data_IF_517729904139
#
_entry.id   IF_517729904139
#
_cell.length_a   1.000
_cell.length_b   1.000
_cell.length_c   1.000
_cell.angle_alpha   90.00
_cell.angle_beta   90.00
_cell.angle_gamma   90.00
#
_symmetry.space_group_name_H-M   'P 1'
#
loop_
_entity.id
_entity.type
_entity.pdbx_description
1 polymer ?
#
# COMPACT_ATOMS: atom_id res chain seq x y z
N UNK A 1 73.46 11.43 -36.91
CA UNK A 1 72.84 11.97 -37.75
C UNK A 1 71.46 11.69 -37.14
N UNK A 2 70.95 12.41 -36.48
CA UNK A 2 70.69 13.29 -36.26
C UNK A 2 68.89 13.69 -36.86
N UNK A 3 67.90 14.28 -36.19
CA UNK A 3 66.33 14.02 -36.98
C UNK A 3 65.58 13.03 -36.98
N UNK A 4 65.23 12.37 -36.35
CA UNK A 4 63.88 11.48 -35.43
C UNK A 4 63.65 11.80 -34.41
N UNK A 5 63.97 12.52 -33.82
CA UNK A 5 63.83 12.54 -32.14
C UNK A 5 62.57 13.82 -31.60
N UNK A 6 62.10 14.09 -32.97
CA UNK A 6 61.03 15.78 -32.34
C UNK A 6 59.85 15.42 -32.42
N UNK A 7 59.16 14.77 -33.76
CA UNK A 7 58.07 14.33 -34.12
C UNK A 7 56.86 13.33 -33.67
N UNK A 8 57.53 12.29 -32.93
CA UNK A 8 56.83 11.45 -31.80
C UNK A 8 56.56 11.69 -30.64
N UNK A 9 56.77 12.84 -29.71
CA UNK A 9 56.76 13.40 -28.63
C UNK A 9 55.25 14.42 -28.31
N UNK A 10 54.92 14.48 -29.23
CA UNK A 10 53.65 15.90 -29.63
C UNK A 10 52.48 15.05 -29.19
N UNK A 11 52.14 14.00 -30.00
CA UNK A 11 50.61 13.21 -30.28
C UNK A 11 50.78 12.46 -29.22
N UNK A 12 51.19 12.74 -28.08
CA UNK A 12 50.99 11.71 -26.94
C UNK A 12 50.50 11.93 -25.65
N UNK A 13 50.64 13.61 -25.89
CA UNK A 13 50.12 14.31 -24.56
C UNK A 13 48.24 14.51 -24.60
N UNK A 14 47.78 14.47 -25.98
CA UNK A 14 46.56 14.81 -25.99
C UNK A 14 45.38 13.44 -25.99
N UNK A 15 46.09 12.33 -25.65
CA UNK A 15 44.91 11.04 -25.89
C UNK A 15 44.31 11.06 -24.21
N UNK A 16 45.14 11.30 -23.58
CA UNK A 16 44.59 11.24 -21.99
C UNK A 16 43.84 12.13 -21.31
N UNK A 17 42.98 12.90 -22.19
CA UNK A 17 42.16 14.44 -21.45
C UNK A 17 40.69 13.52 -21.53
N UNK A 18 40.11 12.67 -22.61
CA UNK A 18 39.06 12.18 -22.50
C UNK A 18 38.45 11.40 -22.31
N UNK A 19 38.82 11.16 -20.49
CA UNK A 19 38.12 10.00 -20.05
C UNK A 19 37.54 10.43 -19.09
N UNK A 20 37.71 11.27 -18.65
CA UNK A 20 36.80 12.03 -17.42
C UNK A 20 35.61 13.18 -17.50
N UNK A 21 34.81 12.63 -18.62
CA UNK A 21 33.50 12.92 -18.13
C UNK A 21 32.77 12.29 -17.44
N UNK A 22 32.72 12.58 -15.96
CA UNK A 22 31.89 12.30 -15.30
C UNK A 22 30.54 12.59 -15.41
N UNK A 23 29.61 11.96 -16.57
CA UNK A 23 28.43 12.57 -16.70
C UNK A 23 27.63 12.00 -15.19
N UNK A 24 27.62 12.73 -14.55
CA UNK A 24 26.57 12.91 -13.64
C UNK A 24 25.48 12.63 -14.18
N UNK A 25 24.99 11.40 -14.79
CA UNK A 25 23.53 11.22 -14.45
C UNK A 25 22.87 11.12 -13.45
N UNK A 26 22.19 12.70 -12.98
CA UNK A 26 21.52 12.65 -12.80
C UNK A 26 20.24 11.66 -12.22
N UNK A 27 20.11 10.99 -11.69
CA UNK A 27 19.22 9.85 -11.88
C UNK A 27 17.64 10.52 -12.18
N UNK A 28 17.79 10.42 -13.13
CA UNK A 28 16.28 10.48 -13.88
C UNK A 28 15.47 9.86 -12.99
N UNK A 29 14.66 10.31 -12.49
CA UNK A 29 13.49 9.54 -11.49
C UNK A 29 12.78 8.75 -12.22
N UNK A 30 12.32 7.90 -13.12
CA UNK A 30 12.09 7.06 -13.74
C UNK A 30 11.87 6.21 -13.65
N UNK A 31 11.82 6.22 -11.75
CA UNK A 31 11.74 4.69 -10.83
C UNK A 31 10.06 5.04 -10.75
N UNK A 32 8.99 4.80 -11.83
CA UNK A 32 7.44 5.08 -11.72
C UNK A 32 7.24 6.15 -11.28
N UNK A 33 6.31 7.16 -12.15
CA UNK A 33 5.63 7.93 -12.47
C UNK A 33 4.32 7.17 -11.54
N UNK A 34 3.86 6.62 -10.37
CA UNK A 34 3.43 6.77 -9.47
C UNK A 34 2.42 8.02 -9.71
N UNK A 35 1.38 8.16 -9.95
CA UNK A 35 0.54 9.38 -10.14
C UNK A 35 0.48 9.78 -8.82
N UNK A 36 0.60 11.05 -8.51
CA UNK A 36 0.41 11.74 -7.44
C UNK A 36 -1.50 11.78 -7.04
N UNK A 37 -1.47 10.25 -6.61
CA UNK A 37 -3.03 10.09 -6.17
C UNK A 37 -3.28 10.86 -5.13
N UNK A 38 -3.91 12.30 -5.09
CA UNK A 38 -4.54 13.46 -4.22
C UNK A 38 -6.09 12.66 -3.32
N UNK A 39 -5.91 11.26 -3.64
CA UNK A 39 -7.27 10.38 -2.94
C UNK A 39 -6.48 10.26 -1.32
N UNK A 40 -7.44 10.14 -0.65
CA UNK A 40 -7.40 10.45 0.94
C UNK A 40 -6.50 8.51 1.01
N UNK A 41 -5.48 8.25 1.08
CA UNK A 41 -4.45 7.31 1.37
C UNK A 41 -5.08 6.15 2.65
N UNK A 42 -6.17 5.48 2.47
CA UNK A 42 -7.03 4.56 3.40
C UNK A 42 -6.35 3.10 4.23
N UNK A 43 -6.18 2.88 5.35
CA UNK A 43 -5.79 1.70 5.48
C UNK A 43 -6.62 0.73 6.77
N UNK A 44 -6.64 0.01 7.02
CA UNK A 44 -6.87 -0.98 7.72
C UNK A 44 -6.77 -0.12 9.48
N UNK A 45 -7.83 -0.06 10.28
CA UNK A 45 -7.20 0.41 11.62
C UNK A 45 -6.03 -0.32 12.28
N UNK A 46 -5.22 0.10 13.31
CA UNK A 46 -4.32 -0.63 13.93
C UNK A 46 -5.27 -1.24 15.09
N UNK A 47 -5.04 -2.22 16.05
CA UNK A 47 -5.87 -2.77 16.82
C UNK A 47 -5.94 -1.74 18.03
N UNK A 48 -4.98 -0.78 18.37
CA UNK A 48 -5.00 0.26 18.93
C UNK A 48 -5.47 1.18 18.96
N UNK A 49 -5.71 1.81 17.89
CA UNK A 49 -6.92 3.02 17.62
C UNK A 49 -8.57 2.54 17.53
N UNK A 50 -8.89 1.20 17.60
CA UNK A 50 -10.29 0.53 17.61
C UNK A 50 -10.49 0.67 19.27
N UNK A 51 -11.65 1.74 18.83
CA UNK A 51 -12.54 1.78 20.35
C UNK A 51 -13.72 0.69 20.46
N UNK A 52 -13.62 0.39 21.67
CA UNK A 52 -15.43 -0.96 21.65
C UNK A 52 -15.90 0.14 22.38
N UNK A 53 -17.64 0.02 22.56
CA UNK A 53 -18.61 0.46 23.49
C UNK A 53 -19.91 -0.45 23.17
N UNK A 54 -19.71 -1.64 24.11
CA UNK A 54 -21.26 -1.96 24.54
C UNK A 54 -21.14 -2.98 22.68
N UNK A 55 -20.25 -4.21 22.34
CA UNK A 55 -19.94 -4.87 21.48
C UNK A 55 -20.34 -4.19 19.79
N UNK A 56 -20.11 -2.83 19.96
CA UNK A 56 -19.68 -1.94 18.86
C UNK A 56 -18.60 -1.54 18.87
N UNK A 57 -17.63 -1.54 17.83
CA UNK A 57 -16.74 -1.19 17.63
C UNK A 57 -15.82 -0.50 16.26
N UNK A 58 -15.22 0.79 16.73
CA UNK A 58 -15.35 1.89 15.74
C UNK A 58 -14.07 1.84 15.91
N UNK A 59 -13.55 2.63 14.90
CA UNK A 59 -12.88 3.44 14.46
C UNK A 59 -12.43 4.71 13.67
N UNK A 60 -11.97 5.83 13.70
CA UNK A 60 -12.03 7.49 12.85
C UNK A 60 -11.03 6.09 10.92
N UNK A 61 -11.84 6.84 10.00
CA UNK A 61 -11.31 6.74 8.90
C UNK A 61 -10.53 7.80 8.84
N UNK A 62 -9.59 8.24 7.53
CA UNK A 62 -8.97 9.17 7.12
C UNK A 62 -9.88 10.36 6.14
N UNK A 63 -10.44 9.90 5.71
CA UNK A 63 -11.82 10.49 4.67
C UNK A 63 -12.93 10.98 5.52
N UNK A 64 -13.09 12.02 5.38
CA UNK A 64 -14.38 12.73 5.82
C UNK A 64 -15.74 11.90 5.55
N UNK A 65 -16.04 12.17 6.94
CA UNK A 65 -17.47 10.91 6.83
C UNK A 65 -17.44 9.76 6.64
N UNK A 66 -16.38 9.25 6.89
CA UNK A 66 -16.01 7.50 6.25
C UNK A 66 -15.56 7.32 8.56
N UNK A 67 -16.02 6.00 8.61
CA UNK A 67 -15.82 5.61 9.91
C UNK A 67 -15.51 3.74 9.81
N UNK A 68 -14.68 3.07 10.54
CA UNK A 68 -14.75 1.81 10.25
C UNK A 68 -15.49 1.65 11.87
N UNK A 69 -16.27 0.26 11.18
CA UNK A 69 -17.34 -0.25 12.32
C UNK A 69 -17.30 -1.44 12.39
N UNK A 70 -17.54 -2.40 13.19
CA UNK A 70 -17.35 -3.76 13.54
C UNK A 70 -18.63 -4.11 14.68
N UNK A 71 -19.72 -4.82 14.49
CA UNK A 71 -19.98 -5.60 15.57
C UNK A 71 -19.93 -6.96 16.19
N UNK A 72 -19.62 -7.18 17.15
CA UNK A 72 -19.77 -8.20 18.00
C UNK A 72 -20.66 -8.27 18.77
N UNK A 73 -21.97 -9.18 19.24
CA UNK A 73 -22.43 -9.23 19.75
C UNK A 73 -22.15 -10.23 20.76
N UNK A 74 -22.23 -9.92 22.35
CA UNK A 74 -21.88 -10.23 23.68
C UNK A 74 -20.66 -9.88 23.80
N UNK A 75 -20.01 -8.89 23.10
CA UNK A 75 -18.25 -8.77 22.95
C UNK A 75 -17.97 -7.17 23.84
N UNK A 76 -19.17 -7.17 24.65
CA UNK A 76 -19.00 -5.57 25.25
C UNK A 76 -17.86 -5.63 25.91
N UNK A 77 -17.12 -6.86 26.59
CA UNK A 77 -15.82 -6.37 27.48
C UNK A 77 -14.77 -6.80 26.40
N UNK A 78 -14.95 -7.39 25.31
CA UNK A 78 -13.48 -7.90 24.70
C UNK A 78 -12.99 -6.43 23.90
N UNK A 79 -11.28 -6.54 23.51
CA UNK A 79 -10.59 -5.57 23.44
C UNK A 79 -9.94 -6.31 21.91
N UNK A 80 -9.36 -5.73 21.19
CA UNK A 80 -8.84 -5.92 20.09
C UNK A 80 -7.40 -6.46 20.11
N UNK A 81 -6.67 -7.26 19.85
CA UNK A 81 -5.45 -8.20 20.26
C UNK A 81 -4.62 -8.17 19.09
N UNK A 82 -5.43 -8.66 17.76
CA UNK A 82 -4.50 -8.77 16.68
C UNK A 82 -5.34 -8.43 15.41
N UNK A 83 -4.55 -8.18 13.72
CA UNK A 83 -5.02 -7.71 13.19
C UNK A 83 -4.73 -9.23 12.34
N UNK A 84 -5.89 -10.08 11.85
CA UNK A 84 -5.49 -11.02 11.20
C UNK A 84 -4.90 -10.57 10.13
N UNK A 85 -6.37 -10.05 8.85
CA UNK A 85 -6.02 -10.04 7.80
C UNK A 85 -6.94 -9.13 7.17
N UNK A 86 -7.03 -8.67 5.78
CA UNK A 86 -8.07 -8.04 5.18
C UNK A 86 -8.30 -8.37 4.06
N UNK A 87 -9.62 -8.34 3.11
CA UNK A 87 -10.10 -8.82 2.31
C UNK A 87 -10.24 -7.33 1.14
N UNK A 88 -9.76 -7.40 -0.29
CA UNK A 88 -10.48 -6.44 -1.12
C UNK A 88 -10.70 -7.16 -2.38
N UNK A 89 -11.70 -6.60 -2.77
CA UNK A 89 -12.85 -7.44 -4.28
C UNK A 89 -12.46 -6.48 -5.09
N UNK A 90 -11.64 -7.18 -6.49
CA UNK A 90 -12.06 -6.14 -7.47
C UNK A 90 -13.38 -6.37 -8.17
N UNK A 91 -13.18 -4.99 -8.71
CA UNK A 91 -14.37 -5.60 -9.97
C UNK A 91 -14.69 -5.97 -11.19
N UNK A 92 -13.34 -6.87 -11.79
CA UNK A 92 -13.26 -7.07 -12.77
C UNK A 92 -12.24 -8.60 -12.43
N UNK A 93 -11.44 -9.23 -13.61
CA UNK A 93 -10.55 -10.34 -13.12
C UNK A 93 -9.47 -9.73 -14.09
N UNK A 94 -8.71 -9.91 -13.24
CA UNK A 94 -6.92 -9.48 -14.46
C UNK A 94 -6.99 -8.26 -13.92
N UNK A 95 -5.47 -7.77 -13.00
CA UNK A 95 -4.90 -6.94 -12.60
C UNK A 95 -5.42 -4.72 -12.44
N UNK A 96 -6.32 -4.86 -13.00
CA UNK A 96 -6.88 -3.14 -11.98
C UNK A 96 -7.08 -3.73 -10.91
N UNK A 97 -6.35 -2.80 -10.32
CA UNK A 97 -5.70 -2.39 -8.88
C UNK A 97 -7.37 -1.81 -8.22
N UNK A 98 -8.53 -2.12 -8.83
CA UNK A 98 -9.71 -1.04 -8.24
C UNK A 98 -10.60 -1.96 -8.20
N UNK A 99 -11.31 -1.79 -7.17
CA UNK A 99 -12.06 -2.51 -6.50
C UNK A 99 -13.12 -2.19 -4.61
N UNK A 100 -12.99 -2.80 -4.25
CA UNK A 100 -13.73 -2.20 -2.97
C UNK A 100 -13.22 -3.06 -1.46
N UNK A 101 -12.76 -2.50 -0.58
CA UNK A 101 -12.31 -2.91 1.21
C UNK A 101 -13.57 -4.03 1.40
N UNK A 102 -13.92 -4.82 1.29
CA UNK A 102 -14.39 -5.87 2.13
C UNK A 102 -14.83 -5.51 3.40
N UNK A 103 -13.00 -5.96 3.92
CA UNK A 103 -13.29 -5.89 5.82
C UNK A 103 -11.92 -6.23 6.39
N UNK A 104 -11.75 -5.50 7.45
CA UNK A 104 -10.15 -5.74 8.12
C UNK A 104 -10.89 -6.90 9.07
N UNK A 105 -10.18 -8.03 9.59
CA UNK A 105 -10.18 -9.06 10.53
C UNK A 105 -9.43 -8.47 11.68
N UNK A 106 -10.16 -9.02 12.69
CA UNK A 106 -9.47 -8.69 14.04
C UNK A 106 -9.43 -10.02 14.67
N UNK A 107 -8.84 -10.42 15.72
CA UNK A 107 -8.61 -11.11 16.84
C UNK A 107 -9.27 -10.57 17.62
N UNK A 108 -10.28 -10.73 18.70
CA UNK A 108 -10.39 -10.15 19.67
C UNK A 108 -9.79 -11.05 21.27
N UNK A 109 -10.04 -10.63 22.54
CA UNK A 109 -9.35 -11.06 23.47
C UNK A 109 -10.13 -12.05 24.42
N UNK A 110 -11.34 -12.37 23.33
CA UNK A 110 -12.78 -13.33 23.91
C UNK A 110 -11.90 -14.74 22.83
N UNK A 111 -11.51 -14.28 21.80
CA UNK A 111 -10.66 -15.96 20.92
C UNK A 111 -11.55 -15.50 19.76
N UNK A 112 -12.67 -14.54 19.83
CA UNK A 112 -13.38 -14.86 18.62
C UNK A 112 -12.90 -13.39 17.48
N UNK A 113 -13.51 -13.86 16.43
CA UNK A 113 -12.91 -12.51 14.96
C UNK A 113 -13.72 -11.46 15.24
N UNK A 114 -13.56 -10.58 14.87
CA UNK A 114 -14.27 -9.01 14.59
C UNK A 114 -13.91 -8.65 13.03
N UNK A 115 -15.21 -8.76 12.39
CA UNK A 115 -14.99 -8.20 11.21
C UNK A 115 -15.19 -6.30 11.07
N UNK A 116 -14.29 -5.54 10.87
CA UNK A 116 -14.23 -4.47 10.99
C UNK A 116 -14.62 -3.46 9.54
N UNK A 117 -15.64 -2.98 8.97
CA UNK A 117 -15.85 -2.92 8.03
C UNK A 117 -15.57 -1.00 7.22
N UNK A 118 -15.54 -0.56 6.45
CA UNK A 118 -15.56 1.18 6.23
C UNK A 118 -17.10 1.42 5.34
N UNK A 119 -17.52 2.12 6.87
CA UNK A 119 -19.21 2.87 6.48
C UNK A 119 -18.53 4.25 5.64
N UNK A 120 -19.20 4.45 4.55
CA UNK A 120 -19.05 5.39 3.30
C UNK A 120 -20.04 6.42 4.05
N UNK A 121 -20.78 6.10 4.52
CA UNK A 121 -22.36 6.83 4.60
C UNK A 121 -22.80 6.99 3.36
N UNK A 122 -23.08 8.14 2.92
CA UNK A 122 -23.97 8.25 1.20
C UNK A 122 -23.31 7.59 0.17
N UNK A 123 -22.11 7.59 0.68
CA UNK A 123 -20.95 7.31 -0.47
C UNK A 123 -20.58 5.76 -0.76
N UNK A 124 -21.31 4.55 -0.35
CA UNK A 124 -21.39 3.24 0.04
C UNK A 124 -20.62 2.47 -1.72
N UNK A 125 -20.95 3.75 -2.55
CA UNK A 125 -20.69 3.03 -4.07
C UNK A 125 -19.02 3.08 -4.33
N UNK A 126 -18.25 3.94 -3.62
CA UNK A 126 -17.35 4.88 -4.22
C UNK A 126 -16.49 3.36 -4.14
N UNK A 127 -15.96 3.31 -5.47
CA UNK A 127 -14.59 2.36 -6.05
C UNK A 127 -13.18 2.97 -5.39
N UNK A 128 -12.77 2.06 -4.74
CA UNK A 128 -11.19 2.06 -4.71
C UNK A 128 -10.32 1.92 -5.34
N UNK A 129 -9.15 2.02 -5.03
CA UNK A 129 -7.86 1.31 -5.88
C UNK A 129 -6.75 1.21 -4.76
N UNK A 130 -6.09 -0.30 -4.77
CA UNK A 130 -5.06 -0.64 -3.99
C UNK A 130 -3.89 0.20 -4.14
N UNK A 131 -3.73 0.72 -3.10
CA UNK A 131 -2.18 1.63 -2.41
C UNK A 131 -0.94 1.00 -2.31
N UNK A 132 -1.00 -0.17 -1.38
CA UNK A 132 0.43 -1.12 -1.63
C UNK A 132 0.64 -2.08 -2.05
N UNK A 133 0.41 -2.27 -3.23
CA UNK A 133 0.33 -3.26 -4.16
C UNK A 133 0.96 -5.06 -3.69
N UNK A 134 2.43 -4.39 -3.17
CA UNK A 134 2.84 -5.67 -2.65
C UNK A 134 2.30 -6.53 -1.50
N UNK A 135 1.70 -5.56 -0.71
CA UNK A 135 0.98 -6.40 0.66
C UNK A 135 -0.16 -7.29 0.42
N UNK A 136 -1.06 -6.85 -1.23
CA UNK A 136 -2.21 -7.61 -1.38
C UNK A 136 -1.64 -8.63 -2.45
N UNK A 137 -2.82 -9.87 -2.24
CA UNK A 137 -2.20 -11.15 -3.05
C UNK A 137 -3.51 -11.67 -3.32
N UNK A 138 -3.78 -12.60 -3.88
CA UNK A 138 -4.43 -13.62 -4.54
C UNK A 138 -4.77 -14.10 -3.02
N UNK A 139 -6.59 -14.14 -2.61
CA UNK A 139 -6.81 -15.26 -1.43
C UNK A 139 -6.66 -16.16 -1.16
N UNK A 140 -6.26 -16.93 -0.33
CA UNK A 140 -5.71 -18.24 -0.04
C UNK A 140 -7.45 -19.09 0.59
N UNK A 141 -7.91 -18.12 1.50
CA UNK A 141 -9.34 -18.53 1.26
C UNK A 141 -10.34 -18.96 0.54
N UNK A 142 -9.94 -18.24 -0.58
CA UNK A 142 -11.21 -17.88 -1.88
C UNK A 142 -10.38 -18.84 -2.68
N UNK A 143 -11.27 -19.67 -3.91
CA UNK A 143 -10.73 -20.22 -5.44
C UNK A 143 -10.84 -18.97 -6.19
N UNK A 144 -11.27 -17.80 -5.94
CA UNK A 144 -11.78 -16.63 -6.67
C UNK A 144 -10.81 -16.02 -7.04
N UNK A 145 -9.97 -15.46 -8.34
CA UNK A 145 -8.54 -14.73 -8.46
C UNK A 145 -8.99 -13.24 -7.87
N UNK A 146 -10.09 -12.63 -7.83
CA UNK A 146 -10.69 -11.53 -7.84
C UNK A 146 -10.71 -11.07 -6.35
N UNK A 147 -10.55 -11.86 -5.24
CA UNK A 147 -10.28 -11.11 -4.11
C UNK A 147 -9.17 -11.48 -3.79
N UNK A 148 -8.52 -10.34 -3.00
CA UNK A 148 -6.94 -10.60 -2.41
C UNK A 148 -7.14 -10.18 -0.85
N UNK A 149 -5.94 -10.41 -0.58
CA UNK A 149 -6.37 -10.55 1.20
C UNK A 149 -4.45 -9.97 1.13
N UNK A 150 -4.53 -9.17 2.17
CA UNK A 150 -3.36 -8.49 3.01
C UNK A 150 -3.03 -9.15 4.20
N UNK A 151 -2.27 -9.50 4.76
CA UNK A 151 -1.87 -10.03 6.30
C UNK A 151 -0.75 -9.37 7.08
N UNK A 152 -0.63 -8.04 6.06
CA UNK A 152 0.34 -7.52 6.89
C UNK A 152 0.32 -6.59 7.88
N UNK A 153 1.04 -6.69 8.93
CA UNK A 153 0.71 -5.97 10.36
C UNK A 153 1.44 -4.58 10.03
N UNK A 154 2.07 -4.44 9.47
CA UNK A 154 2.54 -2.77 9.38
C UNK A 154 1.24 -2.18 8.95
N UNK A 155 1.22 -0.80 9.57
CA UNK A 155 0.69 0.48 9.44
C UNK A 155 0.73 0.65 7.97
N UNK A 156 -0.61 0.80 7.32
CA UNK A 156 -0.51 1.62 6.16
C UNK A 156 -0.38 0.57 4.72
N UNK A 157 0.03 -0.95 5.61
CA UNK A 157 0.33 -2.00 4.50
C UNK A 157 -1.16 -2.38 3.57
N UNK A 158 -1.93 -2.66 4.17
CA UNK A 158 -3.10 -2.95 3.87
C UNK A 158 -3.92 -1.57 2.93
N UNK A 159 -3.48 -1.42 2.61
CA UNK A 159 -3.60 0.88 2.03
C UNK A 159 -4.30 0.50 0.66
N UNK A 160 -5.51 1.24 0.96
CA UNK A 160 -6.41 1.97 -0.71
C UNK A 160 -6.40 3.16 -0.73
N UNK A 161 -6.74 3.71 -2.02
CA UNK A 161 -7.11 5.12 -2.19
C UNK A 161 -8.76 5.03 -2.47
N UNK A 162 -9.64 5.83 -1.83
CA UNK A 162 -10.73 6.08 -1.87
C UNK A 162 -11.13 8.00 -2.41
N UNK A 163 -11.36 7.93 -3.64
CA UNK A 163 -11.74 8.96 -4.63
C UNK A 163 -13.17 9.54 -4.53
#
# INVERSE_FOLDING_TARGET
>A
MRERSVRRLVCWGLLCSQLFTFVYAAPGSNYFDIPDWSGDQESCPVPRDINSKVGVFTAPAKNEGAEWVGVLLDGAMETITHFEKSYFVLTREGVDKVGFINNCIYQTSGGRYLNMRLDLGANYKQVMWIGNSLSWKTSRDFSSSTILECTDTYRDACSFYLR
#
